data_IF_064730241573
#
_entry.id   IF_064730241573
#
_cell.length_a   1.000
_cell.length_b   1.000
_cell.length_c   1.000
_cell.angle_alpha   90.00
_cell.angle_beta   90.00
_cell.angle_gamma   90.00
#
_symmetry.space_group_name_H-M   'P 1'
#
loop_
_entity.id
_entity.type
_entity.pdbx_description
1 polymer ?
#
# COMPACT_ATOMS: atom_id res chain seq x y z
N UNK A 1 -4.21 -2.24 -22.46
CA UNK A 1 -4.94 -1.23 -22.15
C UNK A 1 -3.99 -0.62 -21.00
N UNK A 2 -3.59 0.79 -20.78
CA UNK A 2 -2.97 1.37 -19.46
C UNK A 2 -4.10 2.13 -18.65
N UNK A 3 -3.83 1.04 -17.83
CA UNK A 3 -4.16 1.68 -16.09
C UNK A 3 -3.35 1.83 -15.47
N UNK A 4 -3.80 2.66 -15.20
CA UNK A 4 -2.45 3.79 -14.09
C UNK A 4 -2.76 2.76 -12.52
N UNK A 5 -3.82 2.16 -12.58
CA UNK A 5 -3.62 1.11 -10.78
C UNK A 5 -3.50 -0.13 -11.18
N UNK A 6 -2.07 -0.15 -11.70
CA UNK A 6 -1.90 -1.65 -12.23
C UNK A 6 -1.88 -2.83 -10.81
N UNK A 7 -1.83 -4.02 -11.34
CA UNK A 7 -1.80 -4.54 -9.62
C UNK A 7 -3.01 -4.35 -8.56
N UNK A 8 -3.39 -3.81 -8.71
CA UNK A 8 -4.94 -3.16 -7.84
C UNK A 8 -5.92 -4.58 -7.69
N UNK A 9 -6.07 -5.10 -9.05
CA UNK A 9 -6.86 -5.75 -9.23
C UNK A 9 -6.64 -7.35 -9.25
N UNK A 10 -5.57 -7.53 -9.49
CA UNK A 10 -4.16 -8.86 -9.43
C UNK A 10 -4.34 -8.99 -7.40
N UNK A 11 -4.38 -8.18 -6.44
CA UNK A 11 -4.01 -8.16 -5.03
C UNK A 11 -5.74 -8.53 -4.40
N UNK A 12 -6.35 -7.76 -5.50
CA UNK A 12 -8.16 -8.33 -5.18
C UNK A 12 -8.22 -9.25 -5.35
N UNK A 13 -7.97 -10.00 -6.79
CA UNK A 13 -8.29 -11.26 -7.28
C UNK A 13 -7.55 -12.52 -6.42
N UNK A 14 -6.39 -12.20 -5.58
CA UNK A 14 -6.15 -13.10 -4.68
C UNK A 14 -6.55 -13.16 -3.40
N UNK A 15 -6.80 -12.17 -2.64
CA UNK A 15 -7.65 -12.49 -1.73
C UNK A 15 -9.07 -12.98 -2.24
N UNK A 16 -9.82 -12.30 -3.15
CA UNK A 16 -11.03 -13.19 -3.45
C UNK A 16 -11.00 -14.53 -3.47
N UNK A 17 -9.98 -15.37 -4.34
CA UNK A 17 -9.99 -16.91 -4.46
C UNK A 17 -9.49 -17.31 -3.26
N UNK A 18 -8.84 -16.57 -2.32
CA UNK A 18 -8.44 -17.19 -0.75
C UNK A 18 -9.55 -17.09 -0.05
N UNK A 19 -10.12 -16.92 -0.04
CA UNK A 19 -11.73 -16.02 0.98
C UNK A 19 -12.98 -17.27 -0.20
N UNK A 20 -12.87 -17.56 -1.01
CA UNK A 20 -13.79 -18.45 -2.25
C UNK A 20 -13.58 -19.75 -1.73
N UNK A 21 -11.66 -20.06 -1.43
CA UNK A 21 -11.23 -21.39 -1.30
C UNK A 21 -11.78 -21.95 0.56
N UNK A 22 -11.50 -20.82 0.86
CA UNK A 22 -12.34 -20.86 2.56
C UNK A 22 -13.56 -21.40 3.11
N UNK A 23 -14.43 -20.79 2.13
CA UNK A 23 -16.14 -20.76 1.84
C UNK A 23 -16.22 -21.90 1.72
N UNK A 24 -15.71 -22.66 0.57
CA UNK A 24 -16.38 -23.68 -0.36
C UNK A 24 -15.87 -24.95 0.31
N UNK A 25 -15.34 -25.30 1.38
CA UNK A 25 -15.34 -26.37 1.94
C UNK A 25 -16.50 -27.42 2.24
N UNK A 26 -17.64 -26.93 1.33
CA UNK A 26 -18.71 -28.04 1.65
C UNK A 26 -18.66 -28.71 0.39
N UNK A 27 -17.90 -28.67 -1.05
CA UNK A 27 -17.99 -29.27 -2.19
C UNK A 27 -16.35 -28.93 -2.92
N UNK A 28 -16.19 -30.39 -2.37
CA UNK A 28 -14.53 -30.70 -2.50
C UNK A 28 -14.14 -30.43 -4.09
N UNK A 29 -15.17 -30.71 -5.20
CA UNK A 29 -14.53 -30.28 -6.44
C UNK A 29 -14.27 -27.99 -6.87
N UNK A 30 -15.25 -27.46 -5.97
CA UNK A 30 -15.35 -26.28 -5.90
C UNK A 30 -14.36 -25.73 -5.66
N UNK A 31 -13.70 -26.26 -4.25
CA UNK A 31 -12.70 -26.23 -3.46
C UNK A 31 -11.18 -26.66 -4.10
N UNK A 32 -11.40 -27.03 -4.65
CA UNK A 32 -10.13 -27.65 -5.77
C UNK A 32 -10.00 -26.84 -6.90
N UNK A 33 -10.87 -26.50 -7.18
CA UNK A 33 -10.40 -24.86 -8.46
C UNK A 33 -10.23 -24.06 -7.74
N UNK A 34 -10.77 -23.46 -6.45
CA UNK A 34 -9.68 -22.02 -6.16
C UNK A 34 -8.49 -22.64 -5.80
N UNK A 35 -8.36 -24.06 -5.29
CA UNK A 35 -7.09 -24.00 -4.95
C UNK A 35 -5.78 -24.16 -6.35
N UNK A 36 -6.23 -24.89 -7.44
CA UNK A 36 -5.41 -24.81 -8.61
C UNK A 36 -5.55 -23.56 -8.64
N UNK A 37 -6.31 -22.38 -8.47
CA UNK A 37 -6.08 -20.87 -9.16
C UNK A 37 -5.38 -20.51 -7.80
N UNK A 38 -5.10 -20.50 -6.84
CA UNK A 38 -4.41 -20.09 -6.16
C UNK A 38 -2.79 -20.71 -6.60
N UNK A 39 -2.86 -22.01 -6.20
CA UNK A 39 -1.50 -22.71 -6.85
C UNK A 39 -1.17 -21.81 -7.79
N UNK A 40 -1.58 -21.84 -9.16
CA UNK A 40 -2.01 -21.04 -10.31
C UNK A 40 -0.68 -19.40 -10.14
N UNK A 41 -1.51 -18.85 -9.52
CA UNK A 41 -1.03 -17.23 -9.22
C UNK A 41 -0.04 -17.18 -8.61
N UNK A 42 -0.09 -17.79 -7.37
CA UNK A 42 0.57 -17.75 -6.47
C UNK A 42 2.37 -18.43 -7.05
N UNK A 43 2.26 -19.56 -8.24
CA UNK A 43 3.79 -19.55 -8.58
C UNK A 43 4.08 -18.72 -9.73
N UNK A 44 3.35 -18.19 -10.48
CA UNK A 44 3.76 -17.36 -11.32
C UNK A 44 4.30 -15.69 -10.70
N UNK A 45 3.52 -15.34 -9.42
CA UNK A 45 3.57 -14.27 -8.65
C UNK A 45 5.59 -14.88 -7.89
N UNK A 46 5.69 -16.26 -7.54
CA UNK A 46 6.98 -16.38 -6.64
C UNK A 46 7.98 -16.17 -8.03
N UNK A 47 7.54 -17.09 -8.71
CA UNK A 47 9.00 -17.18 -9.83
C UNK A 47 9.14 -15.82 -10.52
N UNK A 48 8.05 -14.82 -10.40
CA UNK A 48 8.56 -13.62 -11.12
C UNK A 48 9.61 -12.74 -10.00
N UNK A 49 9.19 -12.98 -8.76
CA UNK A 49 10.38 -12.51 -7.92
C UNK A 49 11.27 -12.81 -7.64
N UNK A 50 11.42 -14.13 -8.02
CA UNK A 50 12.86 -15.40 -8.38
C UNK A 50 13.52 -13.96 -9.18
N UNK A 51 13.17 -13.35 -10.43
CA UNK A 51 14.19 -12.45 -11.63
C UNK A 51 14.33 -11.73 -10.61
N UNK A 52 13.79 -10.69 -10.19
CA UNK A 52 14.51 -9.20 -9.30
C UNK A 52 15.75 -9.80 -8.41
N UNK A 53 17.07 -8.94 -8.89
CA UNK A 53 18.14 -9.15 -8.00
C UNK A 53 18.86 -9.91 -9.02
N UNK A 54 18.60 -11.04 -10.08
CA UNK A 54 19.47 -11.61 -10.76
C UNK A 54 20.59 -11.44 -10.88
N UNK A 55 21.46 -12.19 -11.45
CA UNK A 55 22.92 -11.32 -12.09
C UNK A 55 22.87 -11.79 -13.83
N UNK A 56 23.31 -10.57 -14.37
CA UNK A 56 23.27 -10.18 -15.32
C UNK A 56 24.00 -11.13 -16.68
N UNK A 57 24.96 -12.06 -15.85
CA UNK A 57 25.80 -13.12 -16.54
C UNK A 57 25.75 -13.96 -15.60
N UNK A 58 25.69 -15.55 -16.25
CA UNK A 58 25.86 -16.93 -15.61
C UNK A 58 27.10 -16.77 -14.79
N UNK A 59 26.82 -17.04 -13.21
CA UNK A 59 27.81 -17.10 -12.62
C UNK A 59 28.10 -15.66 -12.03
N UNK A 60 27.60 -14.72 -12.25
CA UNK A 60 27.91 -13.47 -11.68
C UNK A 60 27.43 -12.79 -10.70
N UNK A 61 27.88 -12.02 -9.78
CA UNK A 61 27.12 -11.32 -8.23
C UNK A 61 25.71 -11.86 -8.41
N UNK A 62 25.05 -11.81 -7.67
CA UNK A 62 23.83 -11.86 -7.04
C UNK A 62 23.12 -9.96 -6.98
N UNK A 63 22.33 -9.47 -7.40
CA UNK A 63 21.95 -8.53 -6.84
C UNK A 63 21.19 -8.72 -5.78
N UNK A 64 21.90 -8.27 -4.25
CA UNK A 64 21.27 -8.83 -3.19
C UNK A 64 21.13 -7.79 -2.35
N UNK A 65 21.42 -6.65 -2.84
CA UNK A 65 20.91 -5.22 -2.31
C UNK A 65 19.38 -4.88 -2.75
N UNK A 66 18.31 -5.08 -1.89
CA UNK A 66 16.83 -4.50 -2.21
C UNK A 66 16.52 -3.11 -3.05
N UNK A 67 17.59 -2.34 -2.62
CA UNK A 67 17.27 -0.58 -2.77
C UNK A 67 18.15 -0.30 -4.20
N UNK A 68 18.45 -1.60 -4.82
CA UNK A 68 19.09 -1.27 -6.06
C UNK A 68 17.98 -0.38 -7.12
N UNK A 69 18.71 0.75 -7.36
CA UNK A 69 18.01 1.48 -8.44
C UNK A 69 18.40 0.82 -10.01
N UNK A 70 17.07 1.28 -10.50
CA UNK A 70 17.74 0.97 -11.66
C UNK A 70 17.94 2.09 -12.78
N UNK A 71 18.63 2.24 -14.07
CA UNK A 71 18.80 3.05 -14.47
C UNK A 71 17.90 3.79 -15.22
N UNK A 72 17.52 4.95 -14.97
CA UNK A 72 16.87 5.98 -15.43
C UNK A 72 15.95 6.11 -14.47
N UNK A 73 15.93 5.55 -13.18
CA UNK A 73 14.93 5.55 -12.31
C UNK A 73 14.59 7.48 -11.91
N UNK A 74 13.55 7.58 -11.31
CA UNK A 74 13.41 9.00 -11.20
C UNK A 74 13.55 9.83 -11.99
N UNK A 75 13.57 9.65 -13.62
CA UNK A 75 13.41 10.24 -14.67
C UNK A 75 12.08 11.51 -14.54
N UNK A 76 12.52 12.63 -14.94
CA UNK A 76 11.12 13.49 -15.09
C UNK A 76 10.52 12.95 -16.41
N UNK A 77 9.23 12.87 -16.69
CA UNK A 77 8.64 12.52 -17.91
C UNK A 77 8.50 11.23 -17.97
N UNK A 78 8.70 10.12 -17.06
CA UNK A 78 8.84 8.72 -16.96
C UNK A 78 7.44 8.61 -16.92
N UNK A 79 6.91 7.37 -18.04
CA UNK A 79 5.26 7.12 -18.28
C UNK A 79 4.97 6.25 -17.76
N UNK A 80 4.42 6.05 -17.13
CA UNK A 80 4.40 4.58 -16.74
C UNK A 80 3.02 3.86 -17.12
N UNK A 81 2.99 4.53 -18.88
CA UNK A 81 2.61 4.18 -19.81
C UNK A 81 3.71 2.79 -19.82
N UNK A 82 3.13 1.38 -19.66
CA UNK A 82 3.60 0.30 -20.40
C UNK A 82 3.28 -0.05 -21.82
N UNK A 83 3.62 0.87 -23.02
CA UNK A 83 3.87 0.07 -24.25
C UNK A 83 4.70 -0.93 -24.28
N UNK A 84 4.99 -1.83 -25.18
CA UNK A 84 5.98 -2.66 -25.38
C UNK A 84 7.51 -1.51 -25.25
N UNK A 85 7.95 -0.77 -25.88
CA UNK A 85 8.70 0.65 -25.61
C UNK A 85 8.98 1.09 -23.93
N UNK A 86 7.90 0.78 -23.07
CA UNK A 86 8.07 1.37 -21.73
C UNK A 86 8.48 0.01 -20.75
N UNK A 87 8.60 -0.77 -21.57
CA UNK A 87 8.56 -2.37 -20.33
C UNK A 87 9.76 -2.28 -20.36
N UNK A 88 10.26 -2.17 -19.20
CA UNK A 88 11.58 -2.71 -18.12
C UNK A 88 11.79 -4.17 -18.29
N UNK A 89 12.94 -4.59 -18.79
CA UNK A 89 13.55 -6.00 -19.13
C UNK A 89 14.64 -5.84 -17.69
N UNK A 90 15.18 -4.99 -17.30
CA UNK A 90 16.57 -5.16 -16.16
C UNK A 90 16.40 -5.54 -14.90
N UNK A 91 15.49 -6.57 -14.66
CA UNK A 91 15.36 -7.35 -13.90
C UNK A 91 16.17 -6.98 -12.29
N UNK A 92 17.77 -7.60 -12.80
CA UNK A 92 18.53 -7.62 -11.81
C UNK A 92 18.96 -6.34 -11.33
N UNK A 93 18.56 -4.92 -12.35
CA UNK A 93 18.70 -3.92 -11.17
C UNK A 93 17.18 -3.42 -10.15
N UNK A 94 16.37 -4.33 -10.29
CA UNK A 94 15.52 -3.84 -9.47
C UNK A 94 14.94 -4.68 -7.55
N UNK A 95 16.48 -5.14 -7.34
CA UNK A 95 16.89 -5.51 -6.29
C UNK A 95 15.70 -6.90 -5.57
N UNK A 96 16.13 -7.38 -4.91
CA UNK A 96 15.57 -8.82 -4.46
C UNK A 96 14.69 -8.72 -3.70
N UNK A 97 13.50 -9.85 -4.13
CA UNK A 97 12.10 -9.85 -3.06
C UNK A 97 11.62 -8.85 -4.03
N UNK A 98 11.58 -7.60 -5.10
CA UNK A 98 11.08 -6.55 -5.65
C UNK A 98 10.07 -7.58 -6.52
N UNK A 99 8.96 -7.19 -6.40
CA UNK A 99 7.61 -7.75 -6.96
C UNK A 99 6.90 -6.71 -7.24
N UNK A 100 6.11 -6.15 -7.79
CA UNK A 100 4.77 -5.09 -8.53
C UNK A 100 4.40 -4.97 -10.35
N UNK A 101 3.60 -4.29 -9.90
CA UNK A 101 3.08 -4.32 -11.23
C UNK A 101 3.45 -2.73 -11.77
N UNK A 102 4.05 -2.12 -11.35
CA UNK A 102 4.47 -1.00 -11.43
C UNK A 102 6.39 -1.23 -11.59
N UNK A 103 7.07 -0.75 -12.50
CA UNK A 103 8.96 -0.78 -12.04
C UNK A 103 9.21 0.02 -10.78
N UNK A 104 10.30 -0.48 -10.68
CA UNK A 104 10.96 0.80 -9.04
C UNK A 104 10.47 2.07 -9.40
N UNK A 105 10.77 2.40 -10.70
CA UNK A 105 11.25 3.97 -11.34
C UNK A 105 10.05 4.46 -10.33
N UNK A 106 8.55 3.74 -10.57
CA UNK A 106 7.64 4.49 -9.80
C UNK A 106 7.80 5.21 -8.44
N UNK A 107 8.10 4.07 -7.60
CA UNK A 107 8.55 4.70 -6.33
C UNK A 107 9.63 5.44 -5.83
N UNK A 108 10.51 5.60 -7.27
CA UNK A 108 11.96 6.40 -7.04
C UNK A 108 11.10 7.60 -6.97
N UNK A 109 10.35 8.03 -8.11
CA UNK A 109 9.63 9.41 -8.72
C UNK A 109 9.08 9.70 -7.21
N UNK A 110 8.25 9.03 -6.58
CA UNK A 110 7.33 9.59 -5.47
C UNK A 110 8.75 9.75 -4.14
N UNK A 111 9.34 9.03 -3.98
CA UNK A 111 10.86 9.69 -2.89
C UNK A 111 11.31 11.29 -3.68
N UNK A 112 11.68 11.31 -4.93
CA UNK A 112 11.65 12.48 -5.40
C UNK A 112 11.25 13.36 -5.88
N UNK A 113 9.29 13.46 -5.12
CA UNK A 113 8.81 14.42 -5.34
C UNK A 113 7.76 14.97 -6.54
N UNK A 114 7.56 13.73 -7.09
CA UNK A 114 6.82 13.68 -7.94
C UNK A 114 5.40 13.53 -7.30
N UNK A 115 4.37 14.24 -8.08
CA UNK A 115 2.74 13.87 -8.01
C UNK A 115 1.72 12.95 -8.67
N UNK A 116 0.69 13.34 -8.44
CA UNK A 116 -0.41 13.03 -9.06
C UNK A 116 -0.68 14.06 -10.27
N UNK A 117 -1.07 13.80 -11.36
CA UNK A 117 -1.80 14.18 -12.35
C UNK A 117 -0.81 15.66 -13.32
N UNK A 118 0.31 15.49 -12.69
CA UNK A 118 1.52 16.46 -13.71
C UNK A 118 1.71 16.02 -14.99
N UNK A 119 2.09 17.05 -15.83
CA UNK A 119 2.09 16.64 -17.16
C UNK A 119 3.77 15.56 -17.21
N UNK A 120 4.68 15.83 -16.36
CA UNK A 120 6.40 15.48 -16.73
C UNK A 120 6.58 14.69 -15.57
N UNK A 121 5.57 13.98 -14.26
CA UNK A 121 5.88 13.52 -13.22
C UNK A 121 4.59 12.67 -13.28
N UNK A 122 4.24 12.14 -13.89
CA UNK A 122 2.57 11.19 -13.24
C UNK A 122 2.90 9.63 -12.47
N UNK A 123 2.79 9.89 -11.27
CA UNK A 123 2.55 8.51 -10.82
C UNK A 123 1.23 8.75 -10.09
N UNK A 124 1.19 7.07 -10.15
CA UNK A 124 -0.15 7.15 -9.02
C UNK A 124 -0.16 5.91 -7.87
N UNK A 125 0.11 5.97 -7.08
CA UNK A 125 -0.23 5.35 -6.00
C UNK A 125 0.89 4.16 -5.51
N UNK A 126 1.89 3.69 -5.69
CA UNK A 126 2.72 2.52 -6.05
C UNK A 126 2.54 1.42 -5.02
N UNK A 127 3.17 2.19 -3.82
CA UNK A 127 2.53 1.28 -2.19
C UNK A 127 1.35 0.40 -2.28
N UNK A 128 0.00 1.54 -2.87
CA UNK A 128 -1.21 1.15 -2.57
C UNK A 128 -1.91 0.10 -3.45
N UNK A 129 -1.02 0.06 -4.72
CA UNK A 129 -1.19 -1.42 -5.46
C UNK A 129 -0.33 -2.33 -4.93
N UNK A 130 1.07 -2.34 -4.65
CA UNK A 130 1.81 -2.92 -4.12
C UNK A 130 1.11 -4.16 -2.44
N UNK A 131 0.73 -2.80 -1.85
CA UNK A 131 0.17 -3.63 -0.58
C UNK A 131 -1.47 -4.79 -1.44
N UNK A 132 -1.70 -4.34 -1.98
CA UNK A 132 -3.24 -5.31 -2.45
C UNK A 132 -2.47 -6.73 -2.89
N UNK A 133 -1.44 -7.05 -3.76
CA UNK A 133 -0.88 -7.63 -4.09
C UNK A 133 0.26 -8.56 -2.33
N UNK A 134 0.53 -8.01 -1.86
CA UNK A 134 1.19 -8.12 -0.03
C UNK A 134 -0.04 -8.99 0.55
N UNK A 135 -1.41 -8.26 0.80
CA UNK A 135 -1.91 -8.77 1.65
C UNK A 135 -2.95 -9.95 0.66
N UNK A 136 -3.14 -10.01 -0.61
CA UNK A 136 -3.57 -11.25 -0.82
C UNK A 136 -2.67 -12.32 -0.97
N UNK A 137 -1.23 -12.42 -0.84
CA UNK A 137 -1.09 -13.40 -0.69
C UNK A 137 -0.38 -14.15 0.44
N UNK A 138 -0.64 -13.20 1.61
CA UNK A 138 -1.39 -13.14 3.19
C UNK A 138 -2.43 -14.17 3.01
N UNK A 139 -3.39 -13.87 2.74
CA UNK A 139 -4.64 -14.15 3.34
C UNK A 139 -4.59 -15.48 1.89
N UNK A 140 -3.82 -15.57 1.01
CA UNK A 140 -3.87 -17.17 0.57
C UNK A 140 -2.89 -17.99 1.36
N UNK A 141 -1.63 -17.60 2.17
CA UNK A 141 -0.79 -18.50 3.07
C UNK A 141 -1.95 -18.64 4.60
N UNK A 142 -2.72 -17.93 5.20
CA UNK A 142 -3.10 -18.07 6.05
C UNK A 142 -4.43 -19.19 5.79
N UNK A 143 -4.80 -19.56 4.71
CA UNK A 143 -6.48 -20.52 4.68
C UNK A 143 -6.01 -21.53 3.91
N UNK A 144 -4.45 -21.55 3.25
CA UNK A 144 -4.24 -23.07 2.58
C UNK A 144 -2.87 -23.59 3.16
N UNK A 145 -1.88 -22.40 3.68
CA UNK A 145 -0.69 -22.50 4.44
C UNK A 145 0.58 -23.04 3.25
N UNK A 146 0.22 -22.25 1.94
CA UNK A 146 0.90 -21.96 0.94
C UNK A 146 2.43 -21.12 1.35
N UNK A 147 3.50 -21.74 1.23
CA UNK A 147 4.75 -21.14 1.87
C UNK A 147 5.33 -20.62 1.05
N UNK A 148 5.26 -20.64 -0.81
CA UNK A 148 5.66 -19.59 -1.80
C UNK A 148 4.61 -18.29 -1.23
N UNK A 149 3.55 -18.15 -1.19
CA UNK A 149 2.74 -17.06 -0.84
C UNK A 149 3.48 -16.19 0.49
N UNK A 150 3.76 -17.18 1.40
CA UNK A 150 4.38 -16.46 2.36
C UNK A 150 6.09 -16.24 2.73
N UNK A 151 6.75 -16.85 1.65
CA UNK A 151 8.33 -15.99 1.16
C UNK A 151 7.61 -15.14 0.18
N UNK A 152 7.13 -15.08 -0.80
CA UNK A 152 7.10 -13.77 -1.44
C UNK A 152 6.57 -12.46 -1.12
N UNK A 153 5.45 -12.80 -0.28
CA UNK A 153 5.22 -11.49 0.84
C UNK A 153 6.60 -10.72 1.54
N UNK A 154 6.97 -11.89 2.54
CA UNK A 154 8.64 -11.56 2.58
C UNK A 154 9.51 -10.85 1.86
N UNK A 155 9.64 -11.31 0.93
CA UNK A 155 10.60 -10.41 -0.38
C UNK A 155 10.06 -9.09 -0.57
N UNK A 156 8.64 -8.96 -0.66
CA UNK A 156 8.37 -7.89 -0.79
C UNK A 156 8.38 -6.74 0.81
N UNK A 157 8.36 -7.60 1.72
CA UNK A 157 8.15 -6.77 3.07
C UNK A 157 9.62 -6.29 3.59
N UNK A 158 11.01 -7.12 2.79
CA UNK A 158 12.21 -6.98 2.94
C UNK A 158 12.97 -5.74 1.93
N UNK A 159 12.28 -5.91 0.73
CA UNK A 159 12.62 -4.85 0.20
C UNK A 159 11.83 -3.58 0.15
N UNK A 160 10.84 -3.66 0.74
CA UNK A 160 10.15 -2.22 1.29
C UNK A 160 11.05 -1.84 2.49
N UNK A 161 11.12 -2.20 3.53
CA UNK A 161 11.66 -1.86 4.58
C UNK A 161 13.02 -1.15 4.15
N UNK A 162 14.20 -1.86 2.97
CA UNK A 162 15.41 -1.97 3.29
C UNK A 162 15.54 -0.65 2.05
N UNK A 163 14.25 -0.77 1.25
CA UNK A 163 14.26 1.25 0.26
C UNK A 163 14.16 2.46 1.32
N UNK A 164 12.54 2.22 2.28
CA UNK A 164 12.23 2.97 3.11
C UNK A 164 13.11 3.76 3.97
N UNK A 165 13.64 2.91 5.05
CA UNK A 165 14.81 2.85 6.29
C UNK A 165 16.00 3.62 5.89
N UNK A 166 16.23 3.35 4.52
CA UNK A 166 17.57 5.23 4.23
C UNK A 166 16.62 6.41 3.75
N UNK A 167 15.94 6.35 3.73
CA UNK A 167 15.02 7.56 3.25
C UNK A 167 14.84 8.83 4.67
N UNK A 168 15.52 10.13 4.42
CA UNK A 168 15.01 10.82 5.41
C UNK A 168 13.30 11.35 6.05
N UNK A 169 13.13 11.47 7.38
CA UNK A 169 11.84 11.63 7.98
C UNK A 169 11.85 12.51 7.29
N UNK A 170 12.20 13.53 6.32
CA UNK A 170 11.18 14.47 6.14
C UNK A 170 10.74 13.92 4.84
N UNK A 171 11.41 13.41 3.85
CA UNK A 171 10.96 12.49 2.51
C UNK A 171 10.02 11.99 2.47
N UNK A 172 9.79 10.76 4.21
CA UNK A 172 8.83 10.34 4.64
C UNK A 172 7.38 10.94 4.41
N UNK A 173 7.67 12.17 5.26
CA UNK A 173 6.74 12.88 5.81
C UNK A 173 5.59 13.41 4.51
N UNK A 174 6.31 13.96 3.76
CA UNK A 174 6.67 14.51 2.24
C UNK A 174 5.54 13.14 1.40
N UNK A 175 6.22 12.44 0.86
CA UNK A 175 5.77 11.06 0.52
C UNK A 175 4.09 10.81 0.69
N UNK A 176 4.24 10.86 2.05
CA UNK A 176 2.55 10.09 2.69
C UNK A 176 1.48 11.16 2.47
N UNK A 177 1.99 12.63 2.58
CA UNK A 177 1.18 13.73 2.45
C UNK A 177 0.64 13.95 0.96
N UNK A 178 1.02 13.43 0.07
CA UNK A 178 0.84 13.84 -1.24
C UNK A 178 -0.67 13.17 -1.84
N UNK A 179 -1.68 13.83 -1.95
CA UNK A 179 -2.58 13.25 -3.06
C UNK A 179 -2.72 12.85 -3.62
N UNK A 180 -3.58 11.49 -3.66
CA UNK A 180 -3.34 10.04 -4.49
C UNK A 180 -2.43 9.60 -4.68
N UNK A 181 -0.60 10.32 -4.71
CA UNK A 181 0.85 10.24 -5.15
C UNK A 181 1.11 8.87 -4.01
N UNK A 182 0.95 9.85 -3.03
CA UNK A 182 1.17 9.37 -1.76
C UNK A 182 0.58 8.16 -0.49
N UNK A 183 -0.43 7.57 -1.52
CA UNK A 183 -1.72 6.68 -0.79
C UNK A 183 -1.01 5.01 -0.67
N UNK A 184 -1.06 4.65 0.02
CA UNK A 184 0.36 3.47 0.03
C UNK A 184 -1.27 2.61 0.71
N UNK A 185 -2.46 2.73 0.85
CA UNK A 185 -3.37 1.66 0.94
C UNK A 185 -3.32 1.26 2.67
N UNK A 186 -3.25 -0.31 2.93
CA UNK A 186 -2.96 -0.83 4.79
C UNK A 186 -1.50 -1.05 4.52
N UNK A 187 -0.62 -0.30 3.69
CA UNK A 187 0.48 -1.09 3.50
C UNK A 187 1.26 -1.40 5.07
N UNK A 188 0.86 -0.30 6.16
CA UNK A 188 1.26 -0.51 7.07
C UNK A 188 0.28 -1.52 8.15
N UNK A 189 -0.77 -2.00 7.81
CA UNK A 189 -1.62 -3.18 8.25
C UNK A 189 -0.98 -4.07 7.55
N UNK A 190 -0.72 -4.83 5.93
CA UNK A 190 -0.11 -5.83 5.67
C UNK A 190 1.52 -6.25 6.62
N UNK A 191 1.84 -4.87 6.62
CA UNK A 191 3.32 -5.31 6.85
C UNK A 191 3.50 -5.71 8.36
N UNK A 192 2.96 -4.89 9.79
CA UNK A 192 2.07 -5.27 10.59
C UNK A 192 1.74 -6.93 10.70
N UNK A 193 0.99 -7.62 10.04
CA UNK A 193 0.46 -8.63 9.78
C UNK A 193 1.78 -9.83 9.30
N UNK A 194 2.26 -8.92 8.43
CA UNK A 194 3.65 -9.92 8.25
C UNK A 194 4.38 -10.42 9.49
N UNK A 195 4.29 -9.26 9.78
CA UNK A 195 6.14 -9.43 11.66
C UNK A 195 4.92 -10.03 12.49
N UNK A 196 3.99 -10.17 12.82
CA UNK A 196 3.01 -11.39 13.74
C UNK A 196 3.19 -12.50 12.64
N UNK A 197 2.99 -12.51 11.82
CA UNK A 197 2.70 -14.08 11.17
C UNK A 197 4.55 -14.80 10.93
N UNK A 198 5.53 -13.87 10.62
CA UNK A 198 6.87 -14.53 10.55
C UNK A 198 7.69 -14.17 12.06
N UNK A 199 7.11 -13.68 12.60
CA UNK A 199 8.13 -13.36 14.12
C UNK A 199 9.35 -12.26 13.74
N UNK A 200 9.34 -11.97 12.62
CA UNK A 200 10.68 -11.01 12.35
C UNK A 200 10.07 -9.50 12.56
N UNK A 201 10.90 -8.69 13.64
CA UNK A 201 10.27 -7.30 14.31
C UNK A 201 10.88 -6.19 12.96
N UNK A 202 11.59 -6.80 11.56
CA UNK A 202 11.71 -6.34 10.75
C UNK A 202 10.78 -5.41 10.01
N UNK A 203 9.76 -6.28 9.86
CA UNK A 203 8.57 -5.91 9.04
C UNK A 203 7.67 -4.87 9.87
N UNK A 204 7.82 -4.86 11.15
CA UNK A 204 7.02 -3.85 12.37
C UNK A 204 7.59 -2.80 12.03
N UNK A 205 9.45 -2.58 11.92
CA UNK A 205 9.78 -1.56 11.46
C UNK A 205 9.69 -0.59 10.14
N UNK A 206 9.21 -1.73 9.41
CA UNK A 206 8.93 -1.30 8.02
C UNK A 206 7.25 -0.58 7.93
N UNK A 207 6.62 -1.33 8.69
CA UNK A 207 5.10 -1.12 8.74
C UNK A 207 4.87 0.59 9.65
N UNK A 208 5.94 0.96 10.50
CA UNK A 208 5.95 2.16 11.24
C UNK A 208 6.69 3.34 9.83
N UNK A 209 7.37 2.80 9.22
CA UNK A 209 8.45 4.06 8.08
C UNK A 209 6.83 4.53 7.42
N UNK A 210 5.54 4.03 7.26
CA UNK A 210 3.99 3.97 7.11
C UNK A 210 3.77 5.48 7.50
N UNK A 211 3.80 5.42 8.61
CA UNK A 211 3.03 6.46 9.80
C UNK A 211 3.17 7.48 8.99
N UNK A 212 2.24 8.12 8.69
CA UNK A 212 1.79 9.30 8.51
C UNK A 212 1.88 10.55 9.75
N UNK A 213 3.22 11.12 9.58
CA UNK A 213 3.29 11.64 10.73
C UNK A 213 2.46 12.80 10.85
N UNK A 214 1.74 14.01 9.90
CA UNK A 214 1.09 14.82 9.86
C UNK A 214 -0.48 14.76 10.68
N UNK A 215 -0.65 13.45 10.05
CA UNK A 215 -2.38 12.59 10.60
C UNK A 215 -2.21 12.09 11.67
N UNK A 216 -1.39 11.62 11.66
CA UNK A 216 -0.96 10.50 13.61
C UNK A 216 -0.50 11.34 14.41
N UNK A 217 0.91 12.38 14.25
CA UNK A 217 1.14 13.47 15.50
C UNK A 217 1.13 14.80 15.39
N UNK A 218 0.69 15.06 14.08
CA UNK A 218 0.44 16.92 14.00
C UNK A 218 2.36 17.19 12.71
N UNK A 219 3.62 16.65 13.96
CA UNK A 219 4.92 16.88 13.31
C UNK A 219 5.50 15.98 13.94
N UNK A 220 6.92 16.24 13.20
CA UNK A 220 8.08 14.97 13.75
C UNK A 220 7.95 15.44 15.45
N UNK A 221 7.48 16.25 15.93
CA UNK A 221 7.80 16.36 17.80
C UNK A 221 6.56 15.63 18.51
N UNK A 222 5.82 15.14 17.90
CA UNK A 222 4.42 14.68 17.93
C UNK A 222 3.77 15.51 18.78
N UNK A 223 3.90 16.90 18.08
CA UNK A 223 2.85 18.00 19.14
C UNK A 223 1.26 17.80 19.39
N UNK A 224 1.39 17.32 18.26
CA UNK A 224 -0.70 17.20 18.68
C UNK A 224 -1.00 16.08 17.33
N UNK A 225 -1.96 15.99 16.49
CA UNK A 225 -2.45 15.22 15.54
C UNK A 225 -3.79 14.14 16.61
N UNK A 226 -3.96 12.66 15.76
CA UNK A 226 -4.77 12.09 16.36
C UNK A 226 -4.64 11.44 17.51
N UNK A 227 -3.18 11.30 17.48
CA UNK A 227 -2.61 10.48 19.19
C UNK A 227 -3.26 11.60 19.97
N UNK A 228 -3.40 13.14 19.94
CA UNK A 228 -3.70 13.71 21.16
C UNK A 228 -5.08 14.11 20.89
N UNK A 229 -5.64 13.63 19.93
CA UNK A 229 -7.47 14.10 19.43
C UNK A 229 -7.74 15.43 19.19
N UNK A 230 -6.82 15.90 18.04
CA UNK A 230 -6.84 16.98 17.15
C UNK A 230 -7.00 16.62 15.57
N UNK A 231 -8.63 17.25 15.34
CA UNK A 231 -9.07 16.91 13.59
C UNK A 231 -8.07 17.14 13.03
N UNK A 232 -7.40 16.15 12.09
CA UNK A 232 -5.63 16.41 11.09
C UNK A 232 -6.49 15.95 9.51
N UNK A 233 -8.03 15.60 9.41
CA UNK A 233 -8.09 14.91 8.04
C UNK A 233 -9.00 15.60 7.70
N UNK A 234 -9.49 16.83 8.13
CA UNK A 234 -10.51 17.60 7.55
C UNK A 234 -10.05 17.97 6.27
N UNK A 235 -11.07 17.83 5.09
CA UNK A 235 -10.30 17.73 3.49
C UNK A 235 -9.07 17.03 2.74
N UNK A 236 -8.78 15.84 3.85
CA UNK A 236 -8.08 14.95 3.00
C UNK A 236 -9.20 14.29 2.38
N UNK A 237 -8.46 13.41 1.56
CA UNK A 237 -8.87 12.26 1.03
C UNK A 237 -9.60 11.22 1.71
N UNK A 238 -10.37 10.53 1.78
CA UNK A 238 -10.66 9.38 2.59
C UNK A 238 -10.26 7.92 2.21
N UNK A 239 -10.29 7.55 1.17
CA UNK A 239 -9.68 6.12 0.25
C UNK A 239 -7.54 6.43 0.90
N UNK A 240 -7.49 7.91 0.68
CA UNK A 240 -5.91 7.10 1.46
C UNK A 240 -5.85 7.56 2.70
N UNK A 241 -6.68 7.91 3.33
CA UNK A 241 -6.53 8.20 4.79
C UNK A 241 -7.12 7.07 6.60
N UNK A 242 -8.06 6.78 5.82
CA UNK A 242 -9.28 5.20 6.43
C UNK A 242 -8.56 4.35 6.44
N UNK A 243 -7.77 3.43 5.66
CA UNK A 243 -7.04 2.61 5.73
C UNK A 243 -5.62 2.35 6.20
N UNK A 244 -4.69 3.83 6.58
CA UNK A 244 -3.84 4.18 7.41
C UNK A 244 -4.13 3.50 9.13
N UNK A 245 -5.52 3.95 9.29
CA UNK A 245 -6.04 3.97 10.77
C UNK A 245 -6.42 2.43 11.12
N UNK A 246 -6.75 1.43 9.98
CA UNK A 246 -6.90 0.00 10.43
C UNK A 246 -5.22 -0.50 10.39
N UNK A 247 -4.69 -0.13 9.76
CA UNK A 247 -2.93 0.06 10.11
C UNK A 247 -2.58 0.05 11.55
N UNK A 248 -2.76 1.26 11.84
CA UNK A 248 -2.48 1.62 13.75
C UNK A 248 -3.22 0.83 14.28
N UNK A 249 -4.27 0.37 14.41
CA UNK A 249 -4.32 -1.02 15.14
C UNK A 249 -4.09 -2.16 15.17
N UNK A 250 -3.65 -2.45 13.58
CA UNK A 250 -2.90 -3.49 13.69
C UNK A 250 -1.24 -3.66 13.79
N UNK A 251 -0.56 -2.36 13.96
CA UNK A 251 0.60 -2.40 14.77
C UNK A 251 0.52 -2.27 16.15
N UNK A 252 -0.87 -1.48 16.84
CA UNK A 252 -1.02 -1.88 18.24
C UNK A 252 -1.01 -3.08 18.98
N UNK A 253 -1.83 -3.99 18.03
CA UNK A 253 -2.20 -5.33 18.56
C UNK A 253 -0.71 -5.90 18.69
N UNK A 254 0.39 -5.45 18.29
CA UNK A 254 1.57 -6.19 18.15
C UNK A 254 2.64 -5.74 19.51
N UNK A 255 2.42 -4.17 19.17
CA UNK A 255 3.41 -3.64 20.05
C UNK A 255 2.95 -3.33 21.11
N UNK A 256 1.29 -2.95 21.42
CA UNK A 256 0.82 -2.53 22.28
C UNK A 256 1.18 -0.88 22.85
N UNK A 257 1.27 -0.05 22.05
CA UNK A 257 1.76 1.28 21.93
C UNK A 257 0.52 2.40 21.81
N UNK A 258 0.33 2.44 23.07
CA UNK A 258 -1.22 3.03 23.72
C UNK A 258 -1.42 4.25 22.41
N UNK A 259 -0.39 5.34 21.85
CA UNK A 259 -0.56 6.34 20.71
C UNK A 259 -0.83 5.23 19.54
N UNK A 260 -0.96 4.26 18.98
CA UNK A 260 -1.52 4.09 17.79
C UNK A 260 -2.97 3.86 18.04
N UNK A 261 -3.20 3.06 19.72
CA UNK A 261 -4.61 3.12 19.73
C UNK A 261 -5.05 4.21 19.78
N UNK A 262 -4.75 5.54 20.85
CA UNK A 262 -5.30 6.71 20.53
C UNK A 262 -5.70 7.30 19.15
N UNK A 263 -4.81 6.84 18.48
CA UNK A 263 -4.98 7.52 17.16
C UNK A 263 -6.46 6.84 16.11
N UNK A 264 -6.26 5.28 16.53
CA UNK A 264 -8.00 5.27 15.93
C UNK A 264 -9.26 5.06 16.90
N UNK A 265 -8.91 4.90 18.29
CA UNK A 265 -9.82 5.60 18.71
C UNK A 265 -10.66 6.55 18.80
N UNK A 266 -9.53 7.64 18.53
CA UNK A 266 -10.06 9.29 18.41
C UNK A 266 -9.89 9.41 16.84
N UNK A 267 -9.91 9.09 15.99
CA UNK A 267 -10.18 8.87 14.76
C UNK A 267 -11.78 8.33 14.55
N UNK A 268 -12.29 7.35 15.01
CA UNK A 268 -13.61 5.74 15.26
C UNK A 268 -14.25 7.61 16.11
N UNK A 269 -13.76 8.27 16.52
CA UNK A 269 -15.00 8.94 17.53
C UNK A 269 -15.01 10.13 16.54
N UNK A 270 -13.94 10.97 15.79
CA UNK A 270 -14.53 12.20 15.08
C UNK A 270 -15.22 11.40 13.90
N UNK A 271 -14.70 10.75 13.06
CA UNK A 271 -15.25 10.54 11.95
C UNK A 271 -16.72 10.22 12.66
N UNK A 272 -16.96 9.12 13.01
CA UNK A 272 -18.60 8.33 13.18
C UNK A 272 -19.37 10.16 14.28
N UNK A 273 -19.22 10.72 14.69
CA UNK A 273 -19.78 11.74 15.15
C UNK A 273 -19.94 13.61 14.42
N UNK A 274 -18.87 13.88 13.62
CA UNK A 274 -18.57 15.07 12.81
C UNK A 274 -18.85 14.60 11.34
N UNK A 275 -18.77 13.36 11.05
CA UNK A 275 -18.02 13.12 9.68
C UNK A 275 -19.14 12.02 8.69
N UNK A 276 -19.68 11.39 9.82
CA UNK A 276 -20.19 10.51 8.72
C UNK A 276 -21.63 10.96 8.60
N UNK A 277 -22.36 10.39 7.46
CA UNK A 277 -23.89 10.38 7.11
C UNK A 277 -24.70 9.06 7.33
N UNK A 278 -26.16 8.93 7.17
CA UNK A 278 -27.06 8.73 7.89
C UNK A 278 -26.59 7.03 7.02
N UNK A 279 -26.03 7.18 5.84
CA UNK A 279 -26.09 5.77 5.12
C UNK A 279 -23.87 5.15 5.30
N UNK A 280 -23.68 5.16 6.61
CA UNK A 280 -21.99 5.55 6.52
C UNK A 280 -20.74 5.65 5.96
N UNK A 281 -21.59 6.60 4.71
CA UNK A 281 -20.34 7.15 4.14
C UNK A 281 -19.58 8.51 4.57
N UNK A 282 -18.95 9.00 4.32
CA UNK A 282 -17.93 9.91 5.09
C UNK A 282 -17.28 10.93 4.27
N UNK A 283 -17.45 10.57 3.10
CA UNK A 283 -16.71 11.15 2.01
C UNK A 283 -17.72 12.42 1.08
N UNK A 284 -16.84 13.42 0.80
CA UNK A 284 -17.90 14.66 -0.01
C UNK A 284 -16.39 15.08 -1.12
N UNK A 285 -16.80 15.82 -2.05
CA UNK A 285 -15.91 16.86 -2.69
C UNK A 285 -15.70 17.64 -1.48
N UNK A 286 -14.08 17.96 -1.51
CA UNK A 286 -13.41 19.21 -1.02
C UNK A 286 -13.67 20.48 -1.89
N UNK A 287 -13.84 20.44 -3.16
CA UNK A 287 -14.50 20.91 -4.51
C UNK A 287 -14.13 20.48 -5.44
N UNK A 288 -14.33 20.83 -6.98
CA UNK A 288 -15.00 19.94 -8.04
C UNK A 288 -14.00 19.14 -8.07
N UNK A 289 -12.34 19.76 -7.98
CA UNK A 289 -11.73 18.92 -8.21
C UNK A 289 -10.78 17.87 -7.65
N UNK A 290 -11.35 18.23 -6.21
CA UNK A 290 -11.11 17.04 -5.13
C UNK A 290 -11.80 16.53 -4.46
N UNK A 291 -12.88 15.40 -4.94
CA UNK A 291 -13.46 14.05 -5.07
C UNK A 291 -12.77 13.63 -3.41
N UNK A 292 -13.87 12.82 -3.21
CA UNK A 292 -13.44 11.94 -1.78
C UNK A 292 -13.21 11.84 -0.92
N UNK A 293 -13.40 13.62 -0.22
CA UNK A 293 -12.75 13.83 0.71
C UNK A 293 -13.55 14.46 1.77
N UNK A 294 -13.44 13.85 3.26
CA UNK A 294 -13.57 14.30 4.45
C UNK A 294 -14.30 15.25 4.69
N UNK A 295 -15.81 16.11 4.53
CA UNK A 295 -16.63 17.16 4.59
C UNK A 295 -17.44 17.02 5.54
N UNK A 296 -17.09 17.66 6.51
CA UNK A 296 -18.03 18.14 7.97
C UNK A 296 -19.00 19.22 8.16
N UNK A 297 -18.82 20.01 6.42
CA UNK A 297 -19.77 21.02 6.22
C UNK A 297 -21.14 20.61 5.29
N UNK A 298 -22.37 20.31 5.65
CA UNK A 298 -23.26 20.56 5.13
C UNK A 298 -23.48 21.32 3.62
N UNK A 299 -23.43 22.42 3.86
CA UNK A 299 -23.15 23.39 2.87
C UNK A 299 -22.09 22.97 1.46
N UNK A 300 -21.39 22.22 1.67
CA UNK A 300 -20.21 21.50 0.75
C UNK A 300 -21.04 20.38 -0.09
N UNK A 301 -21.91 19.65 0.79
CA UNK A 301 -22.29 18.35 -0.08
C UNK A 301 -23.63 19.36 -1.29
N UNK A 302 -24.16 20.62 -0.85
CA UNK A 302 -24.88 20.93 -1.54
C UNK A 302 -23.93 21.65 -3.22
N UNK A 303 -22.74 22.23 -2.42
CA UNK A 303 -21.77 22.81 -3.41
C UNK A 303 -21.58 21.94 -4.25
N UNK A 304 -20.61 20.97 -3.43
CA UNK A 304 -19.91 20.00 -4.49
C UNK A 304 -20.49 18.46 -4.37
N UNK A 305 -21.01 18.18 -4.30
CA UNK A 305 -22.05 17.13 -4.30
C UNK A 305 -21.63 15.93 -3.35
N UNK A 306 -22.32 14.91 -3.49
CA UNK A 306 -22.01 13.87 -2.55
C UNK A 306 -21.20 12.75 -3.33
N UNK A 307 -19.46 12.57 -3.17
CA UNK A 307 -19.18 10.96 -3.23
C UNK A 307 -19.29 10.05 -2.68
N UNK A 308 -20.35 9.30 -3.14
CA UNK A 308 -19.87 8.00 -2.13
C UNK A 308 -19.20 7.17 -2.53
N UNK A 309 -17.93 7.38 -1.99
CA UNK A 309 -16.51 6.81 -2.31
C UNK A 309 -17.20 5.07 -1.44
N UNK A 310 -16.98 4.11 -1.61
CA UNK A 310 -17.14 2.65 -0.74
C UNK A 310 -16.02 2.28 0.20
N UNK A 311 -16.10 3.53 1.49
CA UNK A 311 -15.19 3.50 1.93
C UNK A 311 -15.98 3.25 3.17
#
# INVERSE_FOLDING_TARGET
>A
QQTKLRGHATGHYLSAIAQAYASTGYNAELQAKFAGKMDYMVNTLYELSQMSGQPRTAGGEHVSDPTAVPPAAGKTGYDSDLSEEGIRTDYQNWGKGFISAYPPDQFIMLEKGATYGGSNAQIWAPYYTLHKIMAGLMDIYEVSGNEKALETAKGMGTWVHARLSQLPQETLISMWNRYIAGEFGGMNEALARLSRLTSETSYMKAAQLFDNIRLFYGDAGHSHGLAKNVDMFRGLHANQHIPQIIGAIEIYRDTESPEYYSIADNFWDMVTHDYMYSIGGVAGARNPNNAECFTAQPASLYENGFAAGGQ
#
